data_IF_818218674525
#
_entry.id   IF_818218674525
#
_cell.length_a   1.000
_cell.length_b   1.000
_cell.length_c   1.000
_cell.angle_alpha   90.00
_cell.angle_beta   90.00
_cell.angle_gamma   90.00
#
_symmetry.space_group_name_H-M   'P 1'
#
loop_
_entity.id
_entity.type
_entity.pdbx_description
1 polymer ?
#
# COMPACT_ATOMS: atom_id res chain seq x y z
N UNK A 1 0.41 -56.97 19.28
CA UNK A 1 0.89 -55.48 18.77
C UNK A 1 -0.51 -54.61 18.95
N UNK A 2 -0.36 -54.02 19.66
CA UNK A 2 -1.21 -52.93 19.75
C UNK A 2 -0.96 -51.11 18.72
N UNK A 3 -1.80 -51.30 18.22
CA UNK A 3 -2.38 -50.14 18.15
C UNK A 3 -1.23 -48.47 17.86
N UNK A 4 -1.58 -47.91 16.75
CA UNK A 4 -1.37 -46.15 17.05
C UNK A 4 -0.89 -45.85 15.29
N UNK A 5 -1.71 -45.95 14.16
CA UNK A 5 -1.82 -45.29 13.03
C UNK A 5 -2.97 -44.18 12.45
N UNK A 6 -4.14 -44.07 13.43
CA UNK A 6 -4.92 -43.35 13.54
C UNK A 6 -4.94 -42.02 13.94
N UNK A 7 -4.21 -41.25 14.76
CA UNK A 7 -3.66 -40.05 15.05
C UNK A 7 -3.42 -38.88 14.20
N UNK A 8 -2.82 -39.49 13.49
CA UNK A 8 -1.59 -38.64 12.33
C UNK A 8 -2.41 -37.65 11.32
N UNK A 9 -3.67 -37.86 11.10
CA UNK A 9 -4.21 -37.02 10.41
C UNK A 9 -4.77 -35.74 11.02
N UNK A 10 -5.50 -36.05 12.36
CA UNK A 10 -6.08 -34.47 13.50
C UNK A 10 -4.50 -33.86 14.06
N UNK A 11 -3.54 -34.58 14.06
CA UNK A 11 -2.24 -33.79 14.76
C UNK A 11 -1.74 -32.89 13.37
N UNK A 12 -2.18 -33.16 12.06
CA UNK A 12 -1.44 -32.43 10.60
C UNK A 12 -2.90 -31.16 10.64
N UNK A 13 -4.10 -31.47 10.58
CA UNK A 13 -5.06 -30.19 11.15
C UNK A 13 -4.68 -29.09 12.57
N UNK A 14 -4.54 -30.04 13.46
CA UNK A 14 -4.17 -28.80 14.52
C UNK A 14 -2.99 -28.08 14.18
N UNK A 15 -1.61 -28.60 13.66
CA UNK A 15 -0.79 -27.32 13.19
C UNK A 15 -0.95 -26.51 12.34
N UNK A 16 -1.98 -26.90 10.77
CA UNK A 16 -2.37 -25.60 10.40
C UNK A 16 -2.68 -24.95 11.12
N UNK A 17 -3.68 -25.20 11.82
CA UNK A 17 -4.40 -24.28 12.93
C UNK A 17 -3.70 -23.52 13.75
N UNK A 18 -2.71 -23.99 13.58
CA UNK A 18 -1.76 -23.06 15.29
C UNK A 18 -0.61 -22.29 14.17
N UNK A 19 -0.13 -22.66 13.08
CA UNK A 19 -0.07 -21.76 11.93
C UNK A 19 -0.62 -20.65 11.73
N UNK A 20 -2.40 -20.73 11.16
CA UNK A 20 -3.03 -19.87 11.16
C UNK A 20 -2.68 -18.69 12.41
N UNK A 21 -3.10 -19.47 13.85
CA UNK A 21 -3.05 -18.43 15.13
C UNK A 21 -1.30 -17.59 15.29
N UNK A 22 -0.60 -18.64 14.26
CA UNK A 22 0.79 -17.61 14.67
C UNK A 22 0.81 -16.38 13.72
N UNK A 23 -0.11 -15.87 12.70
CA UNK A 23 -0.44 -14.95 12.17
C UNK A 23 -1.05 -13.69 12.48
N UNK A 24 -1.83 -14.26 13.56
CA UNK A 24 -2.45 -13.45 14.30
C UNK A 24 -2.25 -13.14 16.08
N UNK A 25 -1.05 -12.67 16.62
CA UNK A 25 -1.01 -12.68 17.52
C UNK A 25 0.33 -11.19 17.45
N UNK A 26 -0.58 -10.38 17.59
CA UNK A 26 0.03 -8.52 18.42
C UNK A 26 1.62 -7.95 17.95
N UNK A 27 1.66 -7.14 16.96
CA UNK A 27 2.88 -6.05 17.08
C UNK A 27 2.50 -4.91 17.74
N UNK A 28 1.57 -5.09 18.74
CA UNK A 28 1.70 -3.93 19.94
C UNK A 28 2.69 -4.40 20.73
N UNK A 29 4.13 -3.32 20.82
CA UNK A 29 5.10 -2.96 21.62
C UNK A 29 5.51 -1.52 21.38
N UNK A 30 4.96 -0.94 22.26
CA UNK A 30 5.78 0.68 22.50
C UNK A 30 7.42 0.84 22.36
N UNK A 31 7.64 2.26 21.70
CA UNK A 31 8.41 3.07 22.10
C UNK A 31 8.48 4.25 21.95
N UNK A 32 7.74 4.72 23.32
CA UNK A 32 7.78 5.71 23.84
C UNK A 32 9.00 6.13 24.91
N UNK A 33 10.04 6.98 24.51
CA UNK A 33 10.76 7.62 24.53
C UNK A 33 12.23 8.31 24.30
N UNK A 34 11.70 9.95 23.78
CA UNK A 34 12.56 11.04 23.76
C UNK A 34 11.50 11.89 23.57
N UNK A 35 11.41 12.22 25.04
CA UNK A 35 11.07 13.66 25.37
C UNK A 35 11.93 14.17 25.88
N UNK A 36 12.57 15.37 25.08
CA UNK A 36 13.36 16.33 25.46
C UNK A 36 14.50 17.19 24.63
N UNK A 37 14.42 18.00 23.40
CA UNK A 37 14.99 19.24 23.28
C UNK A 37 14.73 19.30 21.96
N UNK A 38 13.73 20.69 21.95
CA UNK A 38 14.50 21.78 20.96
C UNK A 38 13.31 22.97 21.75
N UNK A 39 13.74 23.91 22.63
CA UNK A 39 13.07 25.01 22.54
C UNK A 39 14.81 25.43 22.54
N UNK A 40 14.63 25.88 21.04
CA UNK A 40 15.17 27.17 20.91
C UNK A 40 15.18 28.09 19.56
N UNK A 41 14.74 28.86 20.28
CA UNK A 41 14.89 30.48 19.21
C UNK A 41 15.21 30.51 17.35
N UNK A 42 14.14 30.83 17.05
CA UNK A 42 14.07 31.01 15.76
C UNK A 42 15.00 32.92 16.01
N UNK A 43 16.33 32.77 15.94
CA UNK A 43 17.40 33.54 15.25
C UNK A 43 17.12 33.89 13.74
N UNK A 44 16.70 34.71 13.06
CA UNK A 44 16.81 35.51 11.57
C UNK A 44 18.30 35.33 11.07
N UNK A 45 18.76 34.52 10.12
CA UNK A 45 20.02 34.51 9.69
C UNK A 45 19.15 34.44 8.41
N UNK A 46 19.09 35.83 7.22
CA UNK A 46 19.37 35.60 5.86
C UNK A 46 20.67 35.91 5.60
N UNK A 47 20.69 34.96 4.77
CA UNK A 47 22.48 34.77 4.03
C UNK A 47 21.38 34.59 2.54
N UNK A 48 21.97 35.68 1.79
CA UNK A 48 21.52 36.21 0.17
C UNK A 48 22.88 35.26 -0.65
N UNK A 49 22.95 34.00 -0.40
CA UNK A 49 23.62 33.16 -1.77
C UNK A 49 23.41 31.97 -1.78
N UNK A 50 22.99 31.22 -3.04
CA UNK A 50 22.62 30.30 -3.56
C UNK A 50 20.69 30.07 -2.99
N UNK A 51 19.76 30.05 -3.46
CA UNK A 51 18.77 29.91 -3.15
C UNK A 51 18.79 28.15 -3.50
N UNK A 52 19.19 27.45 -2.06
CA UNK A 52 18.52 26.20 -2.09
C UNK A 52 17.89 25.65 -1.90
N UNK A 53 16.72 25.07 -2.85
CA UNK A 53 15.11 25.08 -3.08
C UNK A 53 15.20 23.64 -1.90
N UNK A 54 15.20 23.89 -0.56
CA UNK A 54 14.18 23.11 0.94
C UNK A 54 13.03 22.50 0.21
N UNK A 55 13.37 21.63 -0.71
CA UNK A 55 12.00 20.50 -1.02
C UNK A 55 12.40 19.51 0.02
N UNK A 56 11.29 18.58 1.11
CA UNK A 56 11.05 17.94 1.56
C UNK A 56 10.25 16.80 1.06
N UNK A 57 11.14 15.62 1.15
CA UNK A 57 11.39 14.49 0.35
C UNK A 57 10.01 13.75 0.84
N UNK A 58 9.73 13.52 1.84
CA UNK A 58 8.48 12.76 2.76
C UNK A 58 7.21 13.56 2.16
N UNK A 59 7.03 14.45 1.93
CA UNK A 59 5.82 15.51 1.88
C UNK A 59 5.63 15.47 0.03
N UNK A 60 7.10 15.30 -0.29
CA UNK A 60 6.82 15.00 -1.84
C UNK A 60 6.76 13.57 -2.49
N UNK A 61 7.00 12.47 -1.70
CA UNK A 61 6.36 11.45 -1.29
C UNK A 61 4.50 11.00 -1.22
N UNK A 62 4.40 11.40 0.03
CA UNK A 62 2.90 11.58 0.18
C UNK A 62 2.11 12.29 -1.24
N UNK A 63 2.49 13.53 -2.02
CA UNK A 63 2.02 14.22 -2.69
C UNK A 63 1.39 13.66 -4.01
N UNK A 64 3.35 12.60 -4.31
CA UNK A 64 3.08 11.68 -5.42
C UNK A 64 1.90 10.79 -5.35
N UNK A 65 2.11 10.22 -3.84
CA UNK A 65 1.15 9.44 -3.34
C UNK A 65 -0.36 9.26 -3.76
N UNK A 66 -0.71 10.70 -3.40
CA UNK A 66 -2.54 11.08 -3.63
C UNK A 66 -2.53 11.32 -4.92
N UNK A 67 -1.39 11.58 -5.90
CA UNK A 67 -1.96 11.65 -7.53
C UNK A 67 -1.83 10.32 -7.86
N UNK A 68 -0.85 9.26 -7.55
CA UNK A 68 -1.14 7.63 -8.10
C UNK A 68 -2.71 7.16 -7.79
N UNK A 69 -2.85 7.30 -6.44
CA UNK A 69 -3.92 7.53 -6.25
C UNK A 69 -5.38 7.78 -6.94
N UNK A 70 -5.49 8.61 -6.30
CA UNK A 70 -6.83 9.25 -6.54
C UNK A 70 -7.03 9.82 -7.72
N UNK A 71 -5.50 10.19 -8.87
CA UNK A 71 -5.69 10.93 -10.27
C UNK A 71 -5.34 10.13 -11.62
N UNK A 72 -4.33 9.47 -10.97
CA UNK A 72 -3.42 8.52 -11.98
C UNK A 72 -4.48 7.54 -12.84
N UNK A 73 -5.49 6.57 -11.87
CA UNK A 73 -5.92 5.61 -12.59
C UNK A 73 -7.23 6.04 -13.53
N UNK A 74 -7.75 7.65 -13.60
CA UNK A 74 -8.99 8.12 -14.24
C UNK A 74 -8.08 9.04 -15.34
N UNK A 75 -6.45 9.19 -15.62
CA UNK A 75 -5.87 9.98 -16.40
C UNK A 75 -5.45 8.84 -17.94
N UNK A 76 -4.82 7.40 -17.09
CA UNK A 76 -5.10 6.54 -17.86
C UNK A 76 -6.10 5.53 -18.29
N UNK A 77 -7.15 5.99 -16.87
CA UNK A 77 -8.44 5.38 -18.44
C UNK A 77 -9.04 6.14 -19.12
N UNK A 78 -8.82 7.31 -19.36
CA UNK A 78 -9.23 8.50 -20.26
C UNK A 78 -8.17 8.58 -21.38
N UNK A 79 -6.59 7.79 -21.17
CA UNK A 79 -5.50 7.81 -21.93
C UNK A 79 -4.98 9.09 -22.62
N UNK A 80 -5.28 9.99 -21.25
CA UNK A 80 -4.62 11.33 -21.65
C UNK A 80 -3.25 11.89 -21.18
N UNK A 81 -2.39 12.18 -22.36
CA UNK A 81 -0.83 12.38 -21.89
C UNK A 81 -1.09 14.02 -21.07
N UNK A 82 -0.49 13.91 -19.87
CA UNK A 82 -0.14 15.20 -19.28
C UNK A 82 0.57 15.95 -19.96
N UNK A 83 0.54 17.70 -20.21
CA UNK A 83 1.47 18.39 -20.86
C UNK A 83 2.66 18.88 -20.34
N UNK A 84 3.45 18.69 -21.06
CA UNK A 84 5.28 18.67 -20.90
C UNK A 84 5.44 19.89 -19.42
N UNK A 85 4.31 20.28 -19.38
CA UNK A 85 4.94 22.13 -18.60
C UNK A 85 3.60 21.65 -17.15
N UNK A 86 3.20 20.28 -17.44
CA UNK A 86 2.09 20.49 -15.84
C UNK A 86 2.87 19.56 -14.70
N UNK A 87 2.87 20.16 -13.70
CA UNK A 87 3.82 19.76 -12.26
C UNK A 87 3.38 18.90 -11.73
N UNK A 88 2.14 18.15 -12.47
CA UNK A 88 1.70 16.62 -12.00
C UNK A 88 2.59 15.56 -13.21
N UNK A 89 2.99 16.04 -13.53
CA UNK A 89 3.47 14.90 -14.76
C UNK A 89 4.54 13.95 -13.89
N UNK A 90 4.87 12.99 -14.23
CA UNK A 90 5.91 12.12 -12.91
C UNK A 90 7.01 11.98 -12.84
N UNK A 91 7.49 13.15 -14.59
CA UNK A 91 9.15 13.53 -14.92
C UNK A 91 9.03 15.01 -14.44
N UNK A 92 7.98 15.58 -13.48
CA UNK A 92 8.67 16.55 -13.50
C UNK A 92 8.21 16.28 -11.70
N UNK A 93 8.54 15.33 -10.98
CA UNK A 93 8.29 15.47 -9.40
C UNK A 93 10.40 15.24 -9.40
N UNK A 94 11.20 15.92 -9.06
CA UNK A 94 12.58 15.74 -9.26
C UNK A 94 13.26 14.42 -8.07
N UNK A 95 12.67 13.93 -7.11
CA UNK A 95 12.78 13.17 -6.53
C UNK A 95 12.24 11.69 -7.07
N UNK A 96 11.77 11.81 -8.42
CA UNK A 96 10.84 10.48 -8.65
C UNK A 96 12.32 9.24 -9.25
N UNK A 97 12.83 9.88 -9.79
CA UNK A 97 14.41 8.88 -10.50
C UNK A 97 14.84 8.23 -8.77
N UNK A 98 14.86 8.72 -7.71
CA UNK A 98 15.39 8.19 -6.36
C UNK A 98 14.46 7.39 -6.11
N UNK A 99 13.27 7.79 -6.05
CA UNK A 99 12.28 7.00 -5.28
C UNK A 99 11.65 5.67 -5.78
N UNK A 100 12.23 5.38 -7.45
CA UNK A 100 11.68 4.79 -8.18
C UNK A 100 13.37 3.61 -8.38
N UNK A 101 14.29 4.10 -7.82
CA UNK A 101 15.42 2.96 -7.12
C UNK A 101 15.61 2.65 -6.14
N UNK A 102 14.42 3.03 -5.05
CA UNK A 102 14.66 1.94 -3.77
C UNK A 102 13.89 0.72 -4.25
N UNK A 103 14.95 -0.12 -3.48
CA UNK A 103 14.35 -2.03 -3.54
C UNK A 103 14.53 -2.29 -2.23
N UNK A 104 13.18 -2.60 -2.02
CA UNK A 104 12.88 -3.11 -0.16
C UNK A 104 12.67 -4.55 -0.81
N UNK A 105 13.77 -5.10 -0.29
CA UNK A 105 14.23 -6.74 -0.85
C UNK A 105 13.59 -7.05 0.94
N UNK A 106 13.70 -6.80 2.10
CA UNK A 106 13.51 -8.03 3.15
C UNK A 106 12.54 -6.93 4.21
N UNK A 107 11.95 -7.15 5.22
CA UNK A 107 11.15 -6.31 6.51
C UNK A 107 11.93 -5.55 6.96
N UNK A 108 13.50 -5.38 6.92
CA UNK A 108 14.27 -4.61 7.70
C UNK A 108 15.74 -4.54 6.45
N UNK A 109 15.66 -4.63 5.25
CA UNK A 109 16.60 -4.28 4.32
C UNK A 109 16.39 -3.84 3.09
N UNK A 110 16.48 -1.98 3.21
CA UNK A 110 16.65 -2.03 1.83
C UNK A 110 17.68 -1.33 0.91
N UNK A 111 17.47 -1.33 0.18
CA UNK A 111 18.82 -1.15 -1.05
C UNK A 111 18.86 0.37 -2.34
N UNK A 112 20.08 0.59 -2.22
CA UNK A 112 19.79 1.65 -3.27
C UNK A 112 20.12 0.72 -4.50
N UNK A 113 19.48 1.38 -5.32
CA UNK A 113 19.12 0.79 -6.77
C UNK A 113 20.55 1.34 -7.80
N UNK A 114 21.22 2.29 -7.34
CA UNK A 114 21.82 3.38 -8.34
C UNK A 114 23.95 2.34 -7.77
N UNK A 115 23.57 2.31 -6.40
CA UNK A 115 25.40 1.44 -5.52
C UNK A 115 25.27 0.30 -5.16
N UNK A 116 23.77 -0.24 -5.17
CA UNK A 116 23.63 -1.36 -4.49
C UNK A 116 24.11 -1.81 -2.93
N UNK A 117 24.16 -0.78 -1.96
CA UNK A 117 24.33 -0.79 -0.71
C UNK A 117 23.05 -0.87 -0.32
N UNK A 118 23.01 -1.80 1.01
CA UNK A 118 22.23 -2.26 1.94
C UNK A 118 21.88 -1.30 3.17
N UNK A 119 20.58 -1.21 3.58
CA UNK A 119 20.46 -0.19 4.71
C UNK A 119 19.49 -1.08 5.20
N UNK A 120 19.55 -0.69 6.85
CA UNK A 120 18.23 -1.53 7.74
C UNK A 120 16.71 -1.03 7.68
N UNK A 121 16.88 0.51 7.24
CA UNK A 121 15.23 1.08 7.29
C UNK A 121 15.61 2.09 6.36
N UNK A 122 14.61 2.55 5.80
CA UNK A 122 13.87 3.56 4.62
C UNK A 122 14.92 4.77 4.75
N UNK A 123 14.39 5.06 6.25
CA UNK A 123 15.33 6.39 6.65
C UNK A 123 16.71 6.58 6.21
N UNK A 124 17.13 5.39 6.33
CA UNK A 124 18.92 5.59 6.14
C UNK A 124 19.00 5.26 4.49
N UNK A 125 18.16 4.86 3.57
CA UNK A 125 18.67 4.96 1.91
C UNK A 125 18.50 6.60 1.99
N UNK A 126 17.31 7.23 2.82
CA UNK A 126 16.75 8.42 2.05
C UNK A 126 18.03 9.41 2.43
N UNK A 127 18.75 9.33 3.73
CA UNK A 127 19.89 10.20 4.10
C UNK A 127 20.70 9.70 2.94
N UNK A 128 21.11 8.63 2.80
CA UNK A 128 22.16 7.90 1.54
C UNK A 128 21.90 8.47 0.56
N UNK A 129 20.76 8.45 -0.18
CA UNK A 129 20.45 9.27 -1.22
C UNK A 129 21.07 11.09 -1.38
N UNK A 130 20.62 11.72 -0.54
CA UNK A 130 21.02 13.00 0.06
C UNK A 130 22.25 13.60 -0.15
N UNK A 131 23.23 12.45 0.32
CA UNK A 131 24.50 12.33 0.59
C UNK A 131 24.96 12.34 -0.67
N UNK A 132 24.83 10.83 -0.91
CA UNK A 132 26.08 10.42 -1.98
C UNK A 132 25.11 10.21 -3.47
N UNK A 133 23.80 10.62 -3.77
CA UNK A 133 23.25 10.96 -5.20
C UNK A 133 22.04 11.85 -5.28
N UNK A 134 23.13 13.34 -4.35
CA UNK A 134 22.67 14.42 -4.29
C UNK A 134 22.66 15.22 -5.92
N UNK A 135 23.43 14.66 -7.02
CA UNK A 135 23.65 15.52 -8.44
C UNK A 135 22.79 14.60 -9.21
N UNK A 136 22.09 13.58 -8.67
CA UNK A 136 20.75 12.86 -9.26
C UNK A 136 19.61 13.60 -9.70
N UNK A 137 19.46 14.55 -8.76
CA UNK A 137 18.35 15.16 -8.52
C UNK A 137 18.25 16.76 -9.31
N UNK A 138 17.00 16.93 -10.04
CA UNK A 138 16.95 18.42 -11.03
C UNK A 138 16.24 19.22 -10.52
N UNK A 139 17.24 20.09 -9.73
CA UNK A 139 17.12 21.28 -8.43
C UNK A 139 16.41 22.41 -9.55
N UNK A 140 16.13 22.00 -10.82
CA UNK A 140 15.45 22.49 -11.46
C UNK A 140 14.04 23.72 -10.69
N UNK A 141 13.52 25.18 -11.30
CA UNK A 141 12.89 25.60 -10.44
C UNK A 141 11.23 25.19 -10.85
N UNK A 142 10.17 24.63 -9.80
CA UNK A 142 8.84 24.28 -9.98
C UNK A 142 8.73 22.79 -9.89
N UNK A 143 9.99 22.06 -9.85
CA UNK A 143 9.66 20.17 -9.35
C UNK A 143 9.69 19.94 -8.52
N UNK A 144 9.43 20.76 -7.28
CA UNK A 144 9.39 20.01 -5.63
C UNK A 144 7.97 19.99 -5.81
N UNK A 145 7.75 18.39 -5.63
CA UNK A 145 6.15 18.28 -5.12
C UNK A 145 5.53 18.38 -4.05
N UNK A 146 6.61 18.84 -3.31
CA UNK A 146 6.12 19.39 -1.77
C UNK A 146 5.20 20.22 -1.86
N UNK A 147 5.54 21.60 -2.72
CA UNK A 147 4.96 22.31 -2.76
C UNK A 147 3.90 22.47 -2.85
N UNK A 148 3.48 21.53 -3.66
CA UNK A 148 1.37 20.97 -4.20
C UNK A 148 1.16 20.45 -3.20
N UNK A 149 1.52 20.16 -2.04
CA UNK A 149 0.78 19.33 -0.86
C UNK A 149 -0.26 19.84 -0.34
N UNK A 150 -0.19 21.66 -0.38
CA UNK A 150 -1.64 22.38 -0.08
C UNK A 150 -2.85 22.12 -0.62
N UNK A 151 -2.32 22.08 -2.04
CA UNK A 151 -3.02 22.04 -3.11
C UNK A 151 -3.46 20.26 -3.18
N UNK A 152 -2.83 19.97 -3.09
CA UNK A 152 -3.40 17.49 -2.78
C UNK A 152 -3.47 16.64 -1.79
N UNK A 153 -3.40 17.59 -0.82
CA UNK A 153 -4.38 16.93 0.73
C UNK A 153 -3.26 16.14 0.91
N UNK A 154 -1.96 16.33 0.82
CA UNK A 154 -0.74 15.24 1.22
C UNK A 154 -1.38 15.00 3.05
N UNK A 155 -0.99 15.95 3.59
CA UNK A 155 -1.32 15.73 5.33
C UNK A 155 -2.73 14.09 5.62
N UNK A 156 -3.25 13.80 4.71
CA UNK A 156 -4.18 12.69 4.52
C UNK A 156 -3.26 11.76 4.27
N UNK A 157 -2.79 11.69 3.74
CA UNK A 157 -1.32 10.23 3.18
C UNK A 157 -0.18 10.19 4.62
N UNK A 158 0.07 11.38 4.60
CA UNK A 158 0.87 11.11 5.81
C UNK A 158 0.69 10.73 7.31
N UNK A 159 -0.78 11.02 7.43
CA UNK A 159 -0.96 10.81 9.04
C UNK A 159 -2.37 10.14 9.13
N UNK A 160 -2.02 8.95 10.19
CA UNK A 160 -2.99 8.24 10.55
C UNK A 160 -3.82 8.88 11.62
N UNK A 161 -3.86 10.15 11.89
CA UNK A 161 -4.80 10.96 13.04
C UNK A 161 -4.83 12.27 12.19
N UNK A 162 -6.18 12.80 12.09
CA UNK A 162 -6.90 14.39 11.35
C UNK A 162 -6.26 15.13 12.76
N UNK A 163 -5.68 16.29 12.14
CA UNK A 163 -5.16 17.15 12.76
C UNK A 163 -6.65 18.06 13.20
N UNK A 164 -6.61 17.67 14.67
CA UNK A 164 -7.45 18.78 15.27
C UNK A 164 -7.35 19.86 15.34
N UNK A 165 -6.81 20.88 14.25
CA UNK A 165 -6.68 22.54 14.15
C UNK A 165 -8.31 22.80 13.60
N UNK A 166 -8.49 24.37 13.85
CA UNK A 166 -9.19 25.15 13.68
C UNK A 166 -8.95 25.35 12.45
N UNK A 167 -9.77 25.41 11.23
CA UNK A 167 -9.54 25.53 9.73
C UNK A 167 -9.37 26.97 9.28
N UNK A 168 -7.91 27.09 8.87
CA UNK A 168 -7.38 28.40 8.29
C UNK A 168 -8.13 28.36 6.84
N UNK A 169 -9.25 29.94 7.39
CA UNK A 169 -9.58 30.59 5.74
C UNK A 169 -8.70 30.92 4.65
N UNK A 170 -7.78 31.61 5.27
CA UNK A 170 -7.03 32.12 4.14
C UNK A 170 -5.91 30.99 3.05
N UNK A 171 -5.23 30.17 4.72
CA UNK A 171 -4.57 28.82 4.03
C UNK A 171 -5.62 27.97 2.84
N UNK A 172 -6.94 27.77 2.66
CA UNK A 172 -8.12 27.33 2.42
C UNK A 172 -7.90 27.49 0.75
N UNK A 173 -8.30 29.26 1.25
CA UNK A 173 -7.81 29.72 -0.11
C UNK A 173 -6.99 30.13 -0.94
N UNK A 174 -5.72 29.80 -0.53
CA UNK A 174 -4.45 30.00 -1.63
C UNK A 174 -4.73 28.43 -1.85
N UNK A 175 -4.68 27.42 -0.68
CA UNK A 175 -4.29 26.21 -1.92
C UNK A 175 -5.78 25.77 -2.53
N UNK A 176 -6.79 26.37 -2.66
CA UNK A 176 -7.96 26.44 -3.50
C UNK A 176 -7.21 27.47 -5.08
N UNK A 177 -7.08 28.26 -4.64
CA UNK A 177 -6.53 28.68 -6.32
C UNK A 177 -5.26 28.09 -6.90
N UNK A 178 -4.22 27.48 -5.65
CA UNK A 178 -3.00 26.69 -6.44
C UNK A 178 -3.61 25.77 -7.15
N UNK A 179 -4.48 25.17 -6.35
CA UNK A 179 -5.25 23.69 -7.22
C UNK A 179 -6.06 23.47 -8.43
N UNK A 180 -6.70 24.96 -8.83
CA UNK A 180 -7.39 25.24 -9.66
C UNK A 180 -6.62 25.84 -10.88
N UNK A 181 -5.62 26.52 -10.20
CA UNK A 181 -4.24 26.63 -11.61
C UNK A 181 -3.51 25.70 -12.22
N UNK A 182 -3.16 24.73 -10.94
CA UNK A 182 -2.77 23.10 -11.89
C UNK A 182 -3.97 22.38 -12.94
N UNK A 183 -5.56 22.55 -12.45
CA UNK A 183 -6.37 22.22 -13.19
C UNK A 183 -6.44 22.88 -14.60
N UNK A 184 -6.23 24.29 -14.41
CA UNK A 184 -5.85 24.84 -15.91
C UNK A 184 -4.38 24.58 -16.65
N UNK A 185 -3.43 24.26 -16.23
CA UNK A 185 -2.42 23.85 -16.74
C UNK A 185 -2.33 22.58 -17.15
N UNK A 186 -2.58 21.65 -16.11
CA UNK A 186 -2.62 19.94 -16.89
C UNK A 186 -3.62 19.66 -17.60
N UNK A 187 -4.80 20.20 -17.25
CA UNK A 187 -6.34 19.73 -17.53
C UNK A 187 -6.63 21.26 -18.74
N UNK A 188 -6.21 21.65 -19.28
CA UNK A 188 -6.67 22.90 -20.24
C UNK A 188 -7.84 22.58 -21.15
N UNK A 189 -9.28 23.17 -20.98
CA UNK A 189 -10.61 22.74 -21.43
C UNK A 189 -10.56 22.88 -22.88
N UNK A 190 -9.74 23.54 -23.62
CA UNK A 190 -9.80 23.77 -24.59
C UNK A 190 -9.14 22.71 -25.93
N UNK A 191 -8.44 21.60 -24.73
CA UNK A 191 -7.53 20.77 -25.76
C UNK A 191 -8.51 19.25 -26.13
N UNK A 192 -9.11 19.75 -25.85
CA UNK A 192 -10.46 18.58 -25.97
C UNK A 192 -11.36 17.99 -25.07
N UNK A 193 -12.32 16.63 -25.51
CA UNK A 193 -12.65 16.12 -24.46
C UNK A 193 -12.49 15.69 -23.26
N UNK A 194 -11.29 15.17 -23.50
CA UNK A 194 -10.82 14.11 -22.01
C UNK A 194 -10.51 15.62 -21.20
N UNK A 195 -9.62 16.41 -21.88
CA UNK A 195 -9.13 17.43 -21.35
C UNK A 195 -10.08 18.22 -20.31
N UNK A 196 -11.20 18.69 -20.81
CA UNK A 196 -12.46 18.94 -20.33
C UNK A 196 -12.83 18.52 -19.22
N UNK A 197 -12.93 17.02 -19.12
CA UNK A 197 -13.61 16.44 -18.42
C UNK A 197 -12.39 16.17 -17.20
N UNK A 198 -11.57 15.58 -17.85
CA UNK A 198 -10.51 15.67 -16.65
C UNK A 198 -10.02 16.43 -15.63
N UNK A 199 -10.51 17.87 -16.00
CA UNK A 199 -10.43 19.08 -15.26
C UNK A 199 -11.76 19.12 -14.49
N UNK A 200 -12.59 19.11 -14.94
CA UNK A 200 -13.89 18.95 -14.18
C UNK A 200 -13.65 17.83 -12.85
N UNK A 201 -12.89 16.53 -13.15
CA UNK A 201 -13.36 15.55 -12.16
C UNK A 201 -11.69 16.47 -10.92
N UNK A 202 -10.75 16.62 -11.69
CA UNK A 202 -9.91 17.27 -10.57
C UNK A 202 -10.21 18.35 -9.90
N UNK A 203 -11.21 19.13 -10.48
CA UNK A 203 -11.45 19.92 -9.23
C UNK A 203 -12.26 19.66 -8.64
N UNK A 204 -13.20 18.53 -9.00
CA UNK A 204 -14.29 18.23 -7.95
C UNK A 204 -13.48 16.77 -6.96
N UNK A 205 -12.62 16.46 -7.70
CA UNK A 205 -11.79 15.75 -6.40
C UNK A 205 -10.57 15.84 -5.36
N UNK A 206 -10.20 17.31 -6.13
CA UNK A 206 -9.07 18.00 -5.41
C UNK A 206 -9.31 19.43 -4.51
N UNK A 207 -10.15 19.91 -5.64
CA UNK A 207 -9.94 21.55 -5.33
C UNK A 207 -11.21 21.86 -4.36
N UNK A 208 -12.62 21.22 -4.29
CA UNK A 208 -13.47 21.56 -4.11
C UNK A 208 -13.52 21.47 -2.25
N UNK A 209 -12.75 20.20 -1.93
CA UNK A 209 -12.47 19.84 -0.22
C UNK A 209 -11.70 21.43 0.18
N UNK A 210 -11.38 22.38 -0.46
CA UNK A 210 -10.39 23.53 0.21
C UNK A 210 -11.61 24.68 0.60
N UNK A 211 -12.34 24.10 1.52
CA UNK A 211 -13.12 25.34 1.79
C UNK A 211 -13.01 24.92 3.36
N UNK A 212 -13.92 25.97 4.34
CA UNK A 212 -13.81 25.49 5.89
C UNK A 212 -15.25 25.35 6.04
N UNK A 213 -16.07 24.98 4.95
CA UNK A 213 -17.03 24.47 5.67
C UNK A 213 -17.60 22.95 6.06
N UNK A 214 -18.51 22.85 6.77
CA UNK A 214 -18.07 21.20 7.37
C UNK A 214 -19.36 20.44 6.37
N UNK A 215 -18.22 19.78 5.44
CA UNK A 215 -19.09 18.50 5.29
C UNK A 215 -18.52 18.22 3.91
N UNK A 216 -17.80 18.95 3.20
CA UNK A 216 -16.65 18.67 2.10
C UNK A 216 -15.40 17.58 2.49
N UNK A 217 -15.75 16.68 1.58
CA UNK A 217 -14.16 15.97 1.93
C UNK A 217 -13.87 15.85 0.71
N UNK A 218 -12.15 15.47 0.72
CA UNK A 218 -11.59 15.16 -0.49
C UNK A 218 -11.80 14.06 -0.85
N UNK A 219 -11.00 13.48 -2.13
CA UNK A 219 -11.23 12.75 -2.49
C UNK A 219 -12.89 11.81 -2.83
N UNK A 220 -13.88 13.04 -2.93
CA UNK A 220 -15.00 12.02 -3.03
C UNK A 220 -15.42 10.80 -3.89
N UNK A 221 -14.75 10.69 -5.06
CA UNK A 221 -15.08 9.15 -6.38
C UNK A 221 -13.84 8.27 -5.66
N UNK A 222 -13.26 8.50 -3.93
CA UNK A 222 -12.08 7.12 -3.84
C UNK A 222 -10.96 7.32 -5.07
N UNK A 223 -10.20 6.13 -4.88
CA UNK A 223 -8.57 6.23 -5.42
C UNK A 223 -9.03 5.06 -5.92
N UNK A 224 -7.90 4.25 -6.31
CA UNK A 224 -7.02 3.11 -6.79
C UNK A 224 -7.75 2.13 -5.87
N UNK A 225 -8.57 1.19 -6.18
CA UNK A 225 -8.72 0.06 -5.46
C UNK A 225 -8.00 -0.81 -5.81
N UNK A 226 -7.42 -1.00 -4.69
CA UNK A 226 -6.17 -1.88 -4.01
C UNK A 226 -6.71 -3.91 -4.05
N UNK A 227 -6.95 -4.11 -5.09
CA UNK A 227 -7.30 -5.58 -5.34
C UNK A 227 -6.49 -6.56 -4.09
N UNK A 228 -6.48 -6.74 -3.52
CA UNK A 228 -5.40 -7.57 -2.02
C UNK A 228 -5.77 -8.62 -3.08
N UNK A 229 -4.62 -8.91 -3.92
CA UNK A 229 -3.61 -10.14 -4.63
C UNK A 229 -3.85 -11.45 -3.00
N UNK A 230 -3.16 -11.33 -2.73
CA UNK A 230 -3.20 -12.12 -1.43
C UNK A 230 -4.58 -12.94 -0.74
N UNK A 231 -5.64 -11.88 -0.78
CA UNK A 231 -6.83 -12.60 -0.56
C UNK A 231 -7.67 -13.31 -2.07
N UNK A 232 -7.21 -12.36 -2.69
CA UNK A 232 -7.81 -13.51 -4.07
C UNK A 232 -6.90 -14.98 -4.03
N UNK A 233 -5.52 -14.88 -3.36
CA UNK A 233 -4.89 -15.80 -3.58
C UNK A 233 -5.45 -17.33 -2.73
N UNK A 234 -5.54 -16.25 -1.56
CA UNK A 234 -6.14 -17.42 -0.64
C UNK A 234 -7.41 -17.90 -0.91
N UNK A 235 -8.55 -16.68 -1.82
CA UNK A 235 -9.60 -17.76 -1.91
C UNK A 235 -9.57 -18.75 -2.90
N UNK A 236 -8.88 -18.40 -3.74
CA UNK A 236 -7.95 -19.27 -4.97
C UNK A 236 -7.70 -20.70 -4.22
N UNK A 237 -6.69 -20.91 -2.97
CA UNK A 237 -6.01 -21.90 -2.91
C UNK A 237 -7.13 -22.46 -1.95
N UNK A 238 -7.84 -21.88 -1.33
CA UNK A 238 -8.96 -22.93 -0.62
C UNK A 238 -10.19 -23.45 -1.33
N UNK A 239 -10.55 -22.78 -2.63
CA UNK A 239 -11.49 -23.30 -3.42
C UNK A 239 -10.64 -24.97 -4.12
N UNK A 240 -9.47 -24.74 -4.06
CA UNK A 240 -8.56 -26.07 -4.43
C UNK A 240 -8.25 -27.06 -3.15
N UNK A 241 -8.31 -26.54 -2.05
CA UNK A 241 -7.71 -27.53 -0.96
C UNK A 241 -9.25 -28.42 0.04
N UNK A 242 -10.23 -27.76 -0.75
CA UNK A 242 -11.61 -28.11 0.30
C UNK A 242 -12.41 -29.36 -0.75
N UNK A 243 -12.22 -28.95 -1.85
CA UNK A 243 -12.90 -30.44 -2.87
C UNK A 243 -11.76 -31.77 -2.68
N UNK A 244 -10.16 -31.06 -2.70
CA UNK A 244 -9.50 -32.21 -2.34
C UNK A 244 -9.32 -32.96 -0.74
N UNK A 245 -9.86 -32.04 -0.37
CA UNK A 245 -10.21 -33.17 1.20
C UNK A 245 -11.04 -33.86 1.42
N UNK A 246 -11.99 -33.39 0.43
CA UNK A 246 -13.48 -34.17 0.75
C UNK A 246 -13.15 -35.33 -0.14
N UNK A 247 -12.66 -35.73 -1.42
CA UNK A 247 -12.47 -36.12 -2.53
C UNK A 247 -11.71 -37.33 -1.81
N UNK A 248 -10.31 -36.97 -0.84
CA UNK A 248 -9.48 -37.97 0.17
C UNK A 248 -10.58 -38.59 0.83
N UNK A 249 -11.29 -37.82 1.87
CA UNK A 249 -12.06 -38.41 2.86
C UNK A 249 -13.59 -39.40 2.07
N UNK A 250 -13.51 -39.23 0.84
CA UNK A 250 -14.64 -40.23 0.12
C UNK A 250 -13.91 -41.46 -0.06
N UNK A 251 -12.78 -41.39 -0.33
CA UNK A 251 -11.74 -42.50 -1.00
C UNK A 251 -11.27 -43.36 0.14
N UNK A 252 -10.96 -42.88 1.58
CA UNK A 252 -11.26 -43.39 2.85
C UNK A 252 -11.96 -43.83 3.32
N UNK A 253 -13.35 -43.06 3.26
CA UNK A 253 -14.54 -44.17 3.29
C UNK A 253 -14.71 -45.19 2.53
N UNK A 254 -14.70 -44.89 1.44
CA UNK A 254 -14.74 -46.55 0.29
C UNK A 254 -14.15 -47.84 0.85
N UNK A 255 -12.93 -47.11 0.94
CA UNK A 255 -12.04 -48.54 1.46
C UNK A 255 -12.30 -48.96 2.76
N UNK A 256 -12.45 -48.77 3.63
CA UNK A 256 -13.08 -48.38 4.82
C UNK A 256 -14.09 -50.27 4.82
N UNK A 257 -15.23 -49.50 4.22
CA UNK A 257 -16.60 -49.88 3.71
C UNK A 257 -15.81 -51.35 2.52
N UNK A 258 -15.02 -51.15 2.06
CA UNK A 258 -14.68 -52.37 0.97
C UNK A 258 -13.74 -53.63 2.29
N UNK A 259 -12.91 -53.10 3.19
CA UNK A 259 -12.17 -53.92 3.68
C UNK A 259 -13.30 -54.28 4.76
N UNK A 260 -14.19 -53.64 5.57
CA UNK A 260 -15.45 -54.73 6.17
C UNK A 260 -16.16 -55.30 5.48
N UNK A 261 -16.17 -55.27 4.18
CA UNK A 261 -17.41 -56.33 3.19
C UNK A 261 -16.35 -57.59 2.91
N UNK A 262 -14.52 -57.34 3.08
CA UNK A 262 -13.81 -58.70 2.74
C UNK A 262 -13.91 -59.64 3.85
N UNK A 263 -13.42 -58.66 5.37
CA UNK A 263 -13.38 -59.76 6.48
C UNK A 263 -14.84 -60.28 6.58
N UNK A 264 -16.30 -59.74 6.07
CA UNK A 264 -17.66 -60.14 6.18
C UNK A 264 -17.69 -61.57 5.43
N UNK A 265 -17.17 -62.17 5.02
CA UNK A 265 -17.24 -62.98 3.45
C UNK A 265 -16.44 -64.35 4.23
N UNK A 266 -16.20 -64.16 5.34
CA UNK A 266 -15.04 -65.51 6.06
C UNK A 266 -15.95 -65.53 7.62
N UNK A 267 -17.15 -65.86 7.45
CA UNK A 267 -17.84 -66.68 8.41
C UNK A 267 -18.95 -67.82 7.87
N UNK A 268 -17.94 -69.08 9.02
CA UNK A 268 -18.70 -70.60 9.11
C UNK A 268 -18.32 -71.41 7.49
N UNK A 269 -17.50 -72.21 7.45
CA UNK A 269 -17.49 -73.69 7.32
C UNK A 269 -17.14 -74.94 8.12
N UNK A 270 -18.66 -75.21 8.57
CA UNK A 270 -18.07 -76.74 8.71
C UNK A 270 -17.52 -76.92 10.17
N UNK A 271 -17.90 -76.40 11.83
CA UNK A 271 -17.37 -77.47 12.94
C UNK A 271 -18.32 -78.78 12.77
N UNK A 272 -17.83 -79.58 12.00
CA UNK A 272 -18.35 -81.01 12.58
C UNK A 272 -18.54 -81.78 13.79
N UNK A 273 -19.99 -81.54 14.85
CA UNK A 273 -20.13 -82.41 15.45
C UNK A 273 -19.31 -84.44 15.32
N UNK A 274 -18.56 -84.80 16.54
CA UNK A 274 -18.68 -86.32 16.44
C UNK A 274 -20.01 -86.77 17.25
N UNK A 275 -20.21 -87.93 16.77
CA UNK A 275 -21.18 -88.86 17.57
C UNK A 275 -20.56 -89.82 18.75
N UNK A 276 -21.13 -90.03 20.18
CA UNK A 276 -21.00 -90.89 20.82
C UNK A 276 -19.92 -91.34 21.51
#
# INVERSE_FOLDING_TARGET
MLCCAGHLAPLLLLALFSVSSLLFVDGSHQDQEFREAVGSRILLQTNPDAHEVHCSRERSRAAWEAIDEYLMPFVEKEKYELPSKCRLRPDNDMFREQEQHKIHFDINEWHCGFCKKAFRAEKFLDQHFENRHKNLVDNSEGRCMADLCGALHCDLMMQFKKPKSKCNAAAATRNRHLCESLADSCFPVNQGLAASRLHEFFLRQFCDAHTCNKGTKPFPKGGRKQTNRFYLALCILTLILLPLFYLIVFLHQREMRKGTQDLKRFSKIGQKKKPS
#
